data_IF_729043725948
#
_entry.id   IF_729043725948
#
_cell.length_a   1.000
_cell.length_b   1.000
_cell.length_c   1.000
_cell.angle_alpha   90.00
_cell.angle_beta   90.00
_cell.angle_gamma   90.00
#
_symmetry.space_group_name_H-M   'P 1'
#
loop_
_entity.id
_entity.type
_entity.pdbx_description
1 polymer ?
#
# COMPACT_ATOMS: atom_id res chain seq x y z
N UNK A 1 -8.47 15.05 14.82
CA UNK A 1 -8.90 14.05 14.05
C UNK A 1 -7.87 13.10 13.27
N UNK A 2 -6.75 14.27 12.39
CA UNK A 2 -6.11 14.19 11.64
C UNK A 2 -4.66 13.70 12.60
N UNK A 3 -4.49 13.57 13.57
CA UNK A 3 -3.37 13.50 14.35
C UNK A 3 -3.89 11.33 14.49
N UNK A 4 -4.88 10.88 14.60
CA UNK A 4 -5.10 9.60 14.68
C UNK A 4 -4.52 8.75 13.12
N UNK A 5 -4.54 9.01 12.25
CA UNK A 5 -3.91 8.29 11.22
C UNK A 5 -2.35 7.92 10.98
N UNK A 6 -1.38 9.11 11.32
CA UNK A 6 -0.31 9.40 12.02
C UNK A 6 0.32 8.33 13.02
N UNK A 7 -0.82 8.10 13.71
CA UNK A 7 -1.22 7.49 14.91
C UNK A 7 -0.94 6.18 15.02
N UNK A 8 -1.67 5.44 14.30
CA UNK A 8 -1.72 4.56 14.04
C UNK A 8 -0.86 3.28 13.35
N UNK A 9 -0.04 3.65 12.00
CA UNK A 9 1.15 2.96 12.09
C UNK A 9 2.41 3.15 12.57
N UNK A 10 2.34 4.54 13.40
CA UNK A 10 3.34 4.84 14.13
C UNK A 10 3.34 4.36 15.14
N UNK A 11 2.02 4.68 16.22
CA UNK A 11 1.94 3.58 17.38
C UNK A 11 2.34 2.05 17.29
N UNK A 12 1.89 1.50 16.23
CA UNK A 12 2.22 0.20 15.78
C UNK A 12 3.77 0.25 15.55
N UNK A 13 4.19 1.18 14.84
CA UNK A 13 5.74 0.26 14.87
C UNK A 13 6.55 0.99 15.91
N UNK A 14 6.14 2.05 16.88
CA UNK A 14 6.73 2.10 18.17
C UNK A 14 6.33 0.83 19.93
N UNK A 15 4.45 0.35 19.49
CA UNK A 15 4.33 -0.61 20.58
C UNK A 15 4.95 -1.77 20.34
N UNK A 16 4.79 -2.36 18.61
CA UNK A 16 4.76 -3.97 18.26
C UNK A 16 5.57 -4.03 17.01
N UNK A 17 6.51 -2.68 17.26
CA UNK A 17 7.33 -2.61 15.42
C UNK A 17 8.03 -3.79 14.84
N UNK A 18 8.34 -4.93 15.52
CA UNK A 18 8.81 -5.81 15.25
C UNK A 18 8.36 -7.11 14.79
N UNK A 19 6.83 -7.21 15.15
CA UNK A 19 5.60 -7.65 14.89
C UNK A 19 4.94 -7.95 13.63
N UNK A 20 5.02 -9.12 13.02
CA UNK A 20 4.19 -9.41 11.54
C UNK A 20 3.04 -8.00 11.60
N UNK A 21 2.97 -6.94 10.17
CA UNK A 21 1.82 -6.48 9.96
C UNK A 21 1.26 -6.81 8.64
N UNK A 22 2.28 -6.79 7.83
CA UNK A 22 1.98 -7.34 6.62
C UNK A 22 2.76 -8.65 6.10
N UNK A 23 2.03 -9.63 5.65
CA UNK A 23 2.22 -11.07 4.82
C UNK A 23 2.07 -11.72 3.59
N UNK A 24 2.70 -11.53 2.51
CA UNK A 24 2.37 -11.82 1.11
C UNK A 24 2.91 -13.28 1.22
N UNK A 25 2.26 -14.18 0.22
CA UNK A 25 2.58 -14.87 -0.73
C UNK A 25 2.36 -15.14 -1.98
N UNK A 26 3.09 -15.83 -2.37
CA UNK A 26 2.80 -15.54 -4.45
C UNK A 26 3.64 -16.79 -5.04
N UNK A 27 2.89 -18.11 -4.66
CA UNK A 27 3.42 -19.60 -5.41
C UNK A 27 4.42 -19.83 -4.15
N UNK A 28 5.54 -20.36 -3.86
CA UNK A 28 6.66 -20.71 -2.85
C UNK A 28 7.07 -19.27 -2.57
N UNK A 29 7.14 -18.17 -2.76
CA UNK A 29 7.58 -16.43 -2.22
C UNK A 29 6.59 -16.31 -1.43
N UNK A 30 7.61 -15.72 -0.35
CA UNK A 30 6.89 -15.61 1.50
C UNK A 30 7.53 -14.06 1.43
N UNK A 31 7.29 -12.91 1.59
CA UNK A 31 7.27 -11.52 2.15
C UNK A 31 7.02 -11.33 3.42
N UNK A 32 7.81 -10.56 4.69
CA UNK A 32 6.79 -10.51 5.31
C UNK A 32 7.42 -9.04 5.81
N UNK A 33 6.49 -7.65 6.10
CA UNK A 33 7.07 -6.53 6.69
C UNK A 33 6.49 -6.63 8.35
N UNK A 34 7.17 -5.86 9.29
CA UNK A 34 6.56 -5.98 10.34
C UNK A 34 6.33 -4.22 10.36
N UNK A 35 5.67 -3.52 10.94
CA UNK A 35 4.72 -2.34 11.16
C UNK A 35 6.21 -1.23 11.06
N UNK A 36 7.09 -1.51 11.47
CA UNK A 36 8.43 -0.85 11.32
C UNK A 36 9.07 -0.87 9.83
N UNK A 37 9.02 -2.12 9.68
CA UNK A 37 9.45 -1.92 8.02
C UNK A 37 8.67 -1.51 7.07
N UNK A 38 7.55 -1.99 7.32
CA UNK A 38 6.48 -0.97 6.68
C UNK A 38 6.23 0.52 6.46
N UNK A 39 6.30 0.93 8.07
CA UNK A 39 7.03 2.62 8.39
C UNK A 39 7.91 3.18 6.86
N UNK A 40 9.40 2.41 7.62
CA UNK A 40 10.00 2.68 6.61
C UNK A 40 9.90 2.92 5.35
N UNK A 41 9.46 1.59 4.57
CA UNK A 41 9.26 2.15 3.15
C UNK A 41 8.39 3.32 2.97
N UNK A 42 7.22 3.27 3.67
CA UNK A 42 6.43 4.86 3.25
C UNK A 42 6.97 5.75 3.48
N UNK A 43 7.34 5.72 4.48
CA UNK A 43 8.30 7.54 4.60
C UNK A 43 9.27 7.92 3.78
N UNK A 44 10.30 6.36 3.29
CA UNK A 44 11.18 6.54 1.66
C UNK A 44 10.30 7.32 0.64
N UNK A 45 9.58 6.42 0.10
CA UNK A 45 8.55 7.00 -0.92
C UNK A 45 8.05 8.16 -0.68
N UNK A 46 7.56 8.76 0.22
CA UNK A 46 6.96 9.94 0.44
C UNK A 46 8.70 10.47 0.19
N UNK A 47 10.01 10.46 0.74
CA UNK A 47 11.13 11.23 0.83
C UNK A 47 11.07 11.03 -0.88
N UNK A 48 11.18 10.06 -1.25
CA UNK A 48 11.00 10.04 -2.96
C UNK A 48 10.48 11.22 -3.76
N UNK A 49 9.09 10.93 -3.22
CA UNK A 49 7.82 12.30 -3.87
C UNK A 49 7.78 13.57 -3.68
N UNK A 50 8.64 13.70 -2.52
CA UNK A 50 8.94 14.99 -2.01
C UNK A 50 10.23 15.81 -3.04
N UNK A 51 10.98 14.59 -2.77
CA UNK A 51 12.08 15.27 -4.19
C UNK A 51 12.16 15.58 -5.27
N UNK A 52 10.96 14.61 -5.83
CA UNK A 52 10.26 14.55 -7.12
C UNK A 52 9.23 15.86 -7.25
N UNK A 53 8.73 16.92 -6.20
CA UNK A 53 8.26 17.72 -6.26
C UNK A 53 6.45 17.44 -6.41
N UNK A 54 6.41 16.39 -5.77
CA UNK A 54 5.17 15.79 -5.75
C UNK A 54 4.32 16.78 -4.64
N UNK A 55 3.50 17.34 -4.92
CA UNK A 55 2.25 18.60 -3.69
C UNK A 55 1.38 17.42 -3.45
N UNK A 56 0.54 17.84 -2.15
CA UNK A 56 -0.32 17.48 -1.44
C UNK A 56 -1.63 17.87 -2.19
N UNK A 57 -2.69 16.89 -2.33
CA UNK A 57 -4.06 17.38 -2.62
C UNK A 57 -4.12 16.59 -4.36
N UNK A 58 -3.16 16.31 -4.97
CA UNK A 58 -3.07 15.90 -6.35
C UNK A 58 -3.44 14.48 -6.44
N UNK A 59 -3.89 13.74 -7.43
CA UNK A 59 -3.85 12.17 -7.70
C UNK A 59 -3.44 11.32 -7.96
N UNK A 60 -3.33 10.28 -6.83
CA UNK A 60 -2.37 8.77 -7.38
C UNK A 60 -2.99 7.83 -7.76
N UNK A 61 -2.56 7.68 -9.20
CA UNK A 61 -2.77 6.46 -9.63
C UNK A 61 -2.26 5.20 -9.65
N UNK A 62 -2.43 4.26 -8.85
CA UNK A 62 -1.90 3.31 -8.00
C UNK A 62 -2.12 1.74 -9.49
N UNK A 63 -1.92 2.37 -10.87
CA UNK A 63 -2.01 0.94 -11.81
C UNK A 63 -0.88 -0.31 -11.05
N UNK A 64 -0.81 -0.20 -10.63
CA UNK A 64 0.29 -1.62 -9.52
C UNK A 64 -1.09 -2.65 -8.85
N UNK A 65 -1.38 -1.88 -8.06
CA UNK A 65 -2.87 -1.94 -7.35
C UNK A 65 -3.60 -3.13 -8.34
N UNK A 66 -4.13 -2.25 -9.63
CA UNK A 66 -5.18 -2.47 -10.11
C UNK A 66 -4.15 -4.51 -10.65
N UNK A 67 -3.17 -4.08 -11.23
CA UNK A 67 -2.32 -5.59 -11.81
C UNK A 67 -2.18 -6.20 -10.58
N UNK A 68 -1.85 -6.25 -9.38
CA UNK A 68 -1.45 -7.46 -8.36
C UNK A 68 -1.78 -6.47 -7.11
N UNK A 69 -3.36 -6.51 -7.07
CA UNK A 69 -3.54 -6.09 -5.75
C UNK A 69 -3.32 -6.44 -4.42
N UNK A 70 -3.02 -7.93 -4.40
CA UNK A 70 -2.29 -8.18 -3.12
C UNK A 70 -0.77 -8.47 -3.23
N UNK A 71 0.11 -7.69 -3.71
CA UNK A 71 1.62 -7.44 -3.88
C UNK A 71 1.62 -6.32 -2.36
N UNK A 72 2.74 -6.78 -1.89
CA UNK A 72 2.88 -5.85 -0.72
C UNK A 72 3.48 -4.54 -1.32
N UNK A 73 3.88 -4.32 -2.13
CA UNK A 73 4.28 -3.18 -2.59
C UNK A 73 3.16 -2.20 -3.13
N UNK A 74 2.11 -2.80 -3.09
CA UNK A 74 0.91 -2.03 -3.56
C UNK A 74 -0.16 -1.73 -2.44
N UNK A 75 0.59 -2.22 -0.81
CA UNK A 75 0.13 -1.33 0.25
C UNK A 75 1.03 -0.62 0.79
N UNK A 76 2.31 -0.34 0.20
CA UNK A 76 3.25 0.73 0.31
C UNK A 76 2.90 1.57 -0.10
N UNK A 77 2.51 1.51 -1.44
CA UNK A 77 2.15 3.06 -1.96
C UNK A 77 0.83 3.62 -1.81
N UNK A 78 -0.30 2.58 -1.69
CA UNK A 78 -1.14 3.40 -1.18
C UNK A 78 -1.07 4.40 -0.15
N UNK A 79 -0.38 3.64 1.17
CA UNK A 79 -0.12 4.28 2.68
C UNK A 79 0.70 6.03 2.42
N UNK A 80 1.61 5.66 1.51
CA UNK A 80 2.45 6.32 0.98
C UNK A 80 1.87 7.98 0.51
N UNK A 81 1.07 7.23 -0.45
CA UNK A 81 0.34 8.26 -1.39
C UNK A 81 -0.93 8.88 -0.10
N UNK A 82 -1.38 8.33 0.66
CA UNK A 82 -1.96 8.84 1.80
C UNK A 82 -1.20 9.93 2.72
N UNK A 83 0.22 9.36 3.19
CA UNK A 83 0.56 9.73 3.94
C UNK A 83 1.27 11.38 3.26
N UNK A 84 1.57 11.48 1.77
CA UNK A 84 2.27 12.42 1.07
C UNK A 84 0.90 13.58 0.69
N UNK A 85 -0.67 13.15 1.66
CA UNK A 85 -1.36 13.86 0.96
C UNK A 85 -2.52 13.63 0.02
N UNK A 86 -2.06 12.64 -0.69
CA UNK A 86 -2.89 11.77 -2.34
C UNK A 86 -3.76 11.72 -2.16
N UNK A 87 -4.71 11.93 -3.11
CA UNK A 87 -5.98 11.32 -2.96
C UNK A 87 -5.32 9.97 -4.15
N UNK A 88 -6.17 8.30 -3.61
CA UNK A 88 -5.82 7.90 -4.67
C UNK A 88 -7.13 7.35 -5.31
N UNK A 89 -6.61 6.94 -6.66
CA UNK A 89 -7.28 6.68 -7.20
C UNK A 89 -7.17 5.52 -7.96
N UNK A 90 -8.06 4.43 -7.84
CA UNK A 90 -7.74 2.83 -8.58
C UNK A 90 -8.63 2.72 -9.65
N UNK A 91 -9.80 3.87 -10.07
CA UNK A 91 -10.24 3.52 -11.93
C UNK A 91 -9.35 3.87 -13.00
N UNK A 92 -8.42 5.22 -12.67
CA UNK A 92 -7.59 5.43 -13.59
C UNK A 92 -8.64 6.69 -14.37
N UNK A 93 -9.42 7.01 -14.41
CA UNK A 93 -9.97 7.87 -15.05
C UNK A 93 -9.78 9.67 -14.56
N UNK A 94 -8.84 9.84 -13.36
CA UNK A 94 -8.46 11.14 -13.07
C UNK A 94 -7.20 11.50 -13.64
N UNK A 95 -6.62 12.42 -14.03
CA UNK A 95 -5.24 12.76 -13.99
C UNK A 95 -4.50 12.78 -12.87
N UNK A 96 -3.49 11.91 -13.17
CA UNK A 96 -2.38 11.76 -11.90
C UNK A 96 -1.00 12.88 -12.02
N UNK A 97 -1.61 13.35 -10.58
CA UNK A 97 0.30 14.14 -10.26
C UNK A 97 1.12 12.96 -10.09
N UNK A 98 0.64 11.78 -9.41
CA UNK A 98 1.67 10.54 -9.47
C UNK A 98 0.90 9.12 -9.80
N UNK A 99 1.90 8.22 -10.76
CA UNK A 99 1.32 6.76 -11.32
C UNK A 99 2.32 5.71 -11.28
N UNK A 100 1.74 4.74 -10.17
CA UNK A 100 2.86 3.83 -9.87
C UNK A 100 2.06 2.49 -10.95
N UNK A 101 3.28 2.34 -11.14
CA UNK A 101 3.18 0.98 -12.19
C UNK A 101 3.55 -0.18 -11.72
N UNK A 102 3.37 -1.39 -12.20
CA UNK A 102 4.12 -2.88 -12.64
C UNK A 102 4.96 -3.27 -13.78
N UNK A 103 5.95 -4.12 -13.87
CA UNK A 103 6.64 -4.08 -15.11
C UNK A 103 5.89 -4.55 -16.52
N UNK A 104 4.82 -5.21 -16.15
CA UNK A 104 3.82 -5.30 -17.33
C UNK A 104 2.60 -4.02 -17.58
N UNK A 105 2.78 -3.02 -17.00
CA UNK A 105 1.84 -2.06 -17.29
C UNK A 105 2.34 -1.14 -17.64
N UNK A 106 1.58 -0.86 -19.03
CA UNK A 106 1.57 0.62 -19.34
C UNK A 106 1.27 2.00 -18.54
N UNK A 107 1.76 3.33 -18.59
CA UNK A 107 1.44 4.23 -18.18
C UNK A 107 0.06 5.12 -18.68
N UNK A 108 -1.00 5.10 -18.39
CA UNK A 108 -2.14 5.63 -18.56
C UNK A 108 -2.08 7.61 -18.27
N UNK A 109 -1.90 8.01 -19.84
CA UNK A 109 -1.57 9.57 -19.80
C UNK A 109 0.06 9.86 -19.25
N UNK A 110 0.34 11.12 -19.06
CA UNK A 110 1.57 11.40 -19.05
C UNK A 110 1.51 11.84 -17.42
N UNK A 111 1.84 11.16 -16.19
CA UNK A 111 1.64 11.87 -15.01
C UNK A 111 2.82 12.90 -14.50
N UNK A 112 2.79 13.66 -13.84
CA UNK A 112 4.22 14.57 -13.40
C UNK A 112 5.50 13.71 -12.76
N UNK A 113 5.13 12.68 -12.16
CA UNK A 113 5.84 11.74 -11.96
C UNK A 113 5.46 10.30 -12.00
N UNK A 114 6.22 9.30 -12.71
CA UNK A 114 6.14 8.16 -12.73
C UNK A 114 7.41 6.91 -11.92
N UNK A 115 6.47 6.29 -11.27
CA UNK A 115 7.00 5.21 -10.59
C UNK A 115 6.83 3.99 -11.06
N UNK A 116 7.90 2.93 -11.52
CA UNK A 116 7.77 1.44 -11.73
C UNK A 116 8.24 0.88 -10.82
N UNK A 117 7.28 0.00 -10.57
CA UNK A 117 7.67 -1.58 -9.43
C UNK A 117 8.10 -2.59 -10.36
N UNK A 118 8.84 -3.49 -9.83
CA UNK A 118 9.43 -5.18 -10.63
C UNK A 118 8.75 -6.17 -10.23
N UNK A 119 7.99 -5.67 -8.75
CA UNK A 119 6.97 -6.79 -8.22
C UNK A 119 7.77 -7.84 -8.02
N UNK A 120 9.21 -7.87 -7.79
CA UNK A 120 9.98 -8.90 -7.13
C UNK A 120 9.13 -8.76 -5.68
N UNK A 121 9.93 -10.32 -5.17
CA UNK A 121 9.71 -10.39 -3.58
C UNK A 121 10.40 -9.27 -3.18
N UNK A 122 11.94 -8.76 -3.17
CA UNK A 122 12.54 -7.70 -2.30
C UNK A 122 12.73 -6.42 -2.99
N UNK A 123 11.51 -6.38 -3.66
CA UNK A 123 11.36 -4.82 -4.73
C UNK A 123 13.31 -4.71 -5.48
N UNK A 124 13.57 -5.56 -5.80
CA UNK A 124 14.84 -4.88 -7.06
C UNK A 124 14.54 -4.34 -7.76
N UNK A 125 15.99 -3.52 -8.26
CA UNK A 125 15.30 -3.49 -9.54
C UNK A 125 14.86 -3.66 -10.75
N UNK A 126 13.98 -3.35 -11.22
CA UNK A 126 13.39 -3.32 -12.40
C UNK A 126 14.51 -3.50 -13.88
N UNK A 127 14.10 -4.73 -14.33
CA UNK A 127 15.18 -5.36 -15.61
C UNK A 127 14.87 -3.77 -16.89
N UNK A 128 13.94 -3.58 -17.08
CA UNK A 128 13.57 -2.26 -17.94
C UNK A 128 12.32 -1.76 -17.64
N UNK A 129 12.95 -0.65 -17.66
CA UNK A 129 11.97 1.21 -17.32
C UNK A 129 11.24 1.18 -18.94
N UNK A 130 10.33 1.65 -18.13
CA UNK A 130 9.46 2.57 -19.31
C UNK A 130 9.98 3.99 -19.18
N UNK A 131 10.31 4.70 -20.56
CA UNK A 131 10.86 5.86 -20.80
C UNK A 131 9.95 6.63 -19.87
N UNK A 132 10.85 7.71 -18.97
CA UNK A 132 10.56 8.63 -17.66
C UNK A 132 10.41 7.97 -16.61
N UNK A 133 10.18 6.97 -16.07
CA UNK A 133 9.90 6.42 -15.16
C UNK A 133 11.08 5.95 -14.05
N UNK A 134 10.43 6.14 -12.80
CA UNK A 134 11.86 6.36 -11.63
C UNK A 134 11.36 4.67 -11.21
N UNK A 135 12.47 4.13 -10.89
CA UNK A 135 12.73 2.66 -10.56
C UNK A 135 12.45 2.63 -8.74
N UNK A 136 11.45 1.78 -8.72
CA UNK A 136 11.19 1.68 -6.88
C UNK A 136 12.15 1.33 -5.97
N UNK A 137 13.00 0.77 -6.86
CA UNK A 137 14.30 0.42 -6.08
C UNK A 137 15.18 1.73 -5.45
N UNK A 138 14.92 2.85 -6.05
CA UNK A 138 15.29 4.32 -5.72
C UNK A 138 14.75 4.58 -4.70
N UNK A 139 14.08 4.19 -3.97
CA UNK A 139 13.22 4.27 -2.71
C UNK A 139 14.73 3.83 -1.49
N UNK A 140 15.05 2.91 -1.88
CA UNK A 140 16.51 2.14 -0.57
C UNK A 140 16.93 3.40 -0.45
N UNK A 141 17.70 4.20 -1.42
CA UNK A 141 18.32 5.35 -1.09
C UNK A 141 18.16 6.51 -0.71
N UNK A 142 16.66 6.73 -0.28
CA UNK A 142 16.41 7.66 0.60
C UNK A 142 16.78 7.24 1.86
N UNK A 143 16.66 8.30 2.63
CA UNK A 143 17.21 9.02 4.08
C UNK A 143 16.09 7.97 5.00
N UNK A 144 16.15 7.35 6.06
CA UNK A 144 15.59 6.37 6.92
C UNK A 144 14.50 7.63 7.68
N UNK A 145 14.81 8.77 7.71
CA UNK A 145 14.41 10.15 7.99
C UNK A 145 12.94 9.95 8.19
N UNK A 146 12.19 10.12 9.28
CA UNK A 146 10.57 10.16 9.41
C UNK A 146 10.30 11.14 8.77
N UNK A 147 9.37 11.25 7.49
CA UNK A 147 8.65 12.46 7.10
C UNK A 147 7.59 12.89 7.32
N UNK A 148 7.48 13.65 7.64
CA UNK A 148 6.37 14.59 7.87
C UNK A 148 5.04 14.61 7.44
N UNK A 149 3.63 13.44 7.75
CA UNK A 149 2.44 13.01 6.98
C UNK A 149 1.98 14.77 6.56
N UNK A 150 1.32 14.73 5.61
CA UNK A 150 0.81 15.81 4.75
C UNK A 150 -0.44 15.05 4.46
N UNK A 151 -1.53 14.48 5.54
CA UNK A 151 -2.92 14.41 5.10
C UNK A 151 -4.02 15.04 4.60
N UNK A 152 -4.78 14.45 3.92
CA UNK A 152 -5.80 15.19 3.19
C UNK A 152 -7.12 15.49 4.41
N UNK A 153 -7.67 16.48 4.52
CA UNK A 153 -8.70 16.66 5.31
C UNK A 153 -9.24 14.98 5.76
N UNK A 154 -9.86 14.62 7.01
CA UNK A 154 -10.67 13.58 7.25
C UNK A 154 -11.66 13.63 6.49
N UNK A 155 -13.02 14.43 5.83
CA UNK A 155 -14.06 14.39 5.42
C UNK A 155 -13.73 14.62 3.67
N UNK A 156 -12.32 15.11 3.04
CA UNK A 156 -12.12 14.74 1.92
C UNK A 156 -12.08 12.85 1.13
N UNK A 157 -12.04 12.41 0.05
CA UNK A 157 -11.94 11.97 -0.59
C UNK A 157 -10.44 11.55 -0.54
N UNK A 158 -9.94 10.24 0.13
CA UNK A 158 -9.11 9.48 0.19
C UNK A 158 -9.13 8.45 -0.65
N UNK A 159 -9.88 7.70 -1.33
CA UNK A 159 -9.91 6.54 -2.04
C UNK A 159 -11.06 6.69 -2.89
N UNK A 160 -10.89 6.39 -4.50
CA UNK A 160 -11.64 6.34 -5.50
C UNK A 160 -11.58 5.18 -5.79
N UNK A 161 -12.89 3.97 -5.87
CA UNK A 161 -12.62 2.96 -6.31
C UNK A 161 -14.01 2.00 -6.62
N UNK A 162 -14.35 1.29 -6.15
CA UNK A 162 -16.18 1.04 -6.80
C UNK A 162 -16.99 1.98 -5.77
N UNK A 163 -16.44 2.44 -4.84
CA UNK A 163 -16.95 3.91 -4.33
C UNK A 163 -16.07 4.59 -3.91
N UNK A 164 -15.97 5.59 -3.07
CA UNK A 164 -15.76 6.95 -2.79
C UNK A 164 -15.80 6.68 -1.18
N UNK A 165 -14.61 6.97 -0.91
CA UNK A 165 -14.14 6.98 0.60
C UNK A 165 -13.24 7.98 1.37
N UNK A 166 -13.91 8.14 2.08
CA UNK A 166 -13.27 9.75 2.57
C UNK A 166 -12.57 9.23 3.96
N UNK A 167 -11.34 9.80 4.45
CA UNK A 167 -10.87 9.25 5.70
C UNK A 167 -11.75 9.36 6.83
N UNK A 168 -12.98 9.75 6.85
CA UNK A 168 -13.81 9.77 8.07
C UNK A 168 -14.41 8.35 7.83
N UNK A 169 -14.39 7.63 6.68
CA UNK A 169 -15.07 6.41 6.58
C UNK A 169 -14.32 5.18 6.30
N UNK A 170 -13.11 5.49 5.93
CA UNK A 170 -11.76 4.66 6.46
C UNK A 170 -11.25 4.54 7.54
N UNK A 171 -11.29 5.45 8.62
CA UNK A 171 -11.03 5.34 10.13
C UNK A 171 -11.92 5.09 11.04
N UNK A 172 -13.10 5.04 10.47
CA UNK A 172 -14.39 4.21 11.27
C UNK A 172 -14.67 2.79 10.66
N UNK A 173 -13.42 2.11 9.81
CA UNK A 173 -13.98 0.95 9.77
C UNK A 173 -13.66 -0.44 10.93
N UNK A 174 -14.35 -1.42 10.97
CA UNK A 174 -14.25 -2.29 12.09
C UNK A 174 -12.89 -2.33 12.18
N UNK A 175 -12.44 -2.24 13.86
CA UNK A 175 -10.66 -3.14 14.29
C UNK A 175 -10.82 -4.62 13.78
N UNK A 176 -9.69 -4.88 13.39
CA UNK A 176 -9.12 -6.27 13.22
C UNK A 176 -8.10 -6.19 14.09
N UNK A 177 -7.92 -6.88 15.21
CA UNK A 177 -7.33 -7.41 16.88
C UNK A 177 -6.53 -8.47 16.37
N UNK A 178 -6.92 -9.67 15.78
CA UNK A 178 -6.17 -10.88 15.14
C UNK A 178 -6.03 -10.75 13.56
N UNK A 179 -4.68 -11.72 13.26
CA UNK A 179 -4.21 -12.00 12.04
C UNK A 179 -5.88 -12.13 11.04
N UNK A 180 -5.83 -11.37 9.83
CA UNK A 180 -6.98 -11.68 8.90
C UNK A 180 -6.33 -12.44 7.42
N UNK A 181 -6.33 -12.92 6.78
CA UNK A 181 -6.47 -13.32 5.65
C UNK A 181 -7.11 -13.02 4.23
N UNK A 182 -6.53 -12.57 2.89
CA UNK A 182 -7.35 -12.33 2.07
C UNK A 182 -6.75 -13.38 1.04
N UNK A 183 -7.56 -14.63 0.71
CA UNK A 183 -7.57 -15.56 -0.27
C UNK A 183 -7.40 -14.93 -1.61
N UNK A 184 -6.58 -16.08 -2.62
CA UNK A 184 -6.38 -15.49 -3.82
C UNK A 184 -7.94 -14.80 -4.48
N UNK A 185 -9.00 -15.51 -4.33
CA UNK A 185 -10.54 -15.63 -4.95
C UNK A 185 -11.10 -14.36 -4.14
N UNK A 186 -10.90 -13.86 -3.03
CA UNK A 186 -10.87 -12.92 -2.12
C UNK A 186 -10.21 -11.27 -3.25
N UNK A 187 -8.76 -11.48 -3.03
CA UNK A 187 -8.61 -10.18 -3.89
C UNK A 187 -9.03 -10.31 -5.30
N UNK A 188 -9.10 -11.35 -5.77
CA UNK A 188 -9.80 -10.70 -7.36
C UNK A 188 -10.60 -10.34 -7.33
N UNK A 189 -11.83 -10.98 -6.63
CA UNK A 189 -13.19 -10.14 -6.15
C UNK A 189 -13.26 -8.74 -5.73
N UNK A 190 -12.45 -8.63 -4.54
CA UNK A 190 -12.56 -7.40 -3.82
C UNK A 190 -11.22 -6.50 -4.66
N UNK A 191 -10.58 -6.89 -4.85
CA UNK A 191 -9.37 -6.35 -5.25
C UNK A 191 -8.86 -5.01 -4.63
N UNK A 192 -7.93 -3.73 -4.73
CA UNK A 192 -7.40 -3.39 -4.34
C UNK A 192 -8.30 -2.34 -3.12
N UNK A 193 -9.22 -2.31 -3.10
CA UNK A 193 -10.04 -1.17 -2.58
C UNK A 193 -10.66 -2.34 -1.47
N UNK A 194 -11.14 -3.88 -1.25
CA UNK A 194 -10.94 -4.74 -0.64
C UNK A 194 -9.42 -4.53 0.37
N UNK A 195 -8.26 -4.65 -0.16
CA UNK A 195 -6.85 -4.61 0.69
C UNK A 195 -6.87 -3.64 1.10
N UNK A 196 -7.04 -2.05 0.44
CA UNK A 196 -7.17 -0.78 1.29
C UNK A 196 -7.86 -1.07 2.77
N UNK A 197 -9.31 -1.87 2.48
CA UNK A 197 -10.00 -1.68 3.40
C UNK A 197 -9.64 -2.14 4.88
N UNK A 198 -9.12 -3.56 4.48
CA UNK A 198 -8.92 -4.66 5.41
C UNK A 198 -7.40 -3.99 6.28
N UNK A 199 -6.46 -3.68 5.25
CA UNK A 199 -5.42 -3.26 6.08
C UNK A 199 -5.49 -1.95 6.92
N UNK A 200 -6.32 -0.81 6.50
CA UNK A 200 -6.93 0.20 7.51
C UNK A 200 -7.56 -0.88 8.62
N UNK A 201 -8.23 -1.46 8.55
CA UNK A 201 -9.37 -2.10 9.73
C UNK A 201 -7.67 -2.93 10.84
N UNK A 202 -6.45 -3.65 9.88
CA UNK A 202 -5.80 -4.14 10.97
C UNK A 202 -5.35 -3.16 11.72
N UNK A 203 -4.54 -1.94 10.90
CA UNK A 203 -3.94 -1.26 11.55
C UNK A 203 -4.76 -0.07 12.59
N UNK A 204 -5.67 -0.18 12.50
CA UNK A 204 -6.87 0.30 13.49
C UNK A 204 -7.33 -0.44 14.71
N UNK A 205 -7.19 -1.70 14.37
CA UNK A 205 -7.29 -3.09 15.66
C UNK A 205 -5.93 -3.44 16.03
N UNK A 206 -4.43 -3.30 15.83
CA UNK A 206 -3.52 -3.85 16.34
C UNK A 206 -3.88 -5.33 15.38
N UNK A 207 -4.11 -6.20 14.67
CA UNK A 207 -3.74 -7.24 13.58
C UNK A 207 -3.09 -7.14 13.16
N UNK A 208 -3.07 -8.22 12.04
CA UNK A 208 -2.12 -8.09 10.74
C UNK A 208 -2.52 -8.62 9.64
N UNK A 209 -2.16 -8.57 8.70
CA UNK A 209 -2.50 -8.87 7.14
C UNK A 209 -1.93 -9.70 6.10
N UNK A 210 -2.90 -10.58 5.87
CA UNK A 210 -2.19 -11.92 4.98
C UNK A 210 -2.82 -11.68 3.81
N UNK A 211 -1.77 -11.41 2.86
CA UNK A 211 -1.98 -11.38 1.36
C UNK A 211 -1.79 -12.73 0.68
N UNK A 212 -2.90 -12.90 0.10
CA UNK A 212 -2.25 -14.45 -0.84
C UNK A 212 -2.79 -14.11 -2.18
N UNK A 213 -1.57 -14.31 -3.09
CA UNK A 213 -1.96 -13.78 -4.27
C UNK A 213 -2.38 -14.94 -4.96
N UNK A 214 -1.11 -16.48 -4.88
CA UNK A 214 -1.63 -17.81 -5.38
C UNK A 214 -1.11 -18.53 -4.56
N UNK A 215 -1.64 -19.63 -4.21
CA UNK A 215 -1.19 -21.10 -3.24
C UNK A 215 -1.93 -21.91 -4.20
N UNK A 216 -1.50 -23.26 -3.88
CA UNK A 216 -1.79 -24.17 -3.88
C UNK A 216 -2.21 -25.32 -2.83
N UNK A 217 -2.20 -24.69 -0.94
CA UNK A 217 -2.48 -25.11 -0.17
C UNK A 217 -2.50 -24.12 1.07
N UNK A 218 -3.78 -23.61 0.99
CA UNK A 218 -4.34 -22.11 1.73
C UNK A 218 -4.90 -22.71 3.33
N UNK A 219 -4.91 -23.95 3.21
CA UNK A 219 -5.15 -23.86 4.64
C UNK A 219 -3.44 -23.71 5.20
N UNK A 220 -2.53 -24.50 4.70
CA UNK A 220 -1.55 -24.33 5.37
C UNK A 220 -1.15 -23.21 5.77
N UNK A 221 -1.15 -22.14 4.67
CA UNK A 221 -0.71 -20.86 5.50
C UNK A 221 -1.97 -20.26 6.35
N UNK A 222 -3.08 -20.39 5.93
CA UNK A 222 -3.90 -20.00 7.21
C UNK A 222 -3.45 -20.22 8.81
N UNK A 223 -3.00 -21.63 8.75
CA UNK A 223 -2.62 -22.41 10.13
C UNK A 223 -1.27 -21.58 10.61
N UNK A 224 -0.71 -21.64 9.89
CA UNK A 224 0.72 -20.99 9.97
C UNK A 224 0.99 -19.98 10.40
N UNK A 225 0.15 -19.03 9.66
CA UNK A 225 -0.14 -17.32 10.01
C UNK A 225 -1.21 -17.30 11.29
N UNK A 226 -1.56 -18.14 11.15
CA UNK A 226 -2.82 -18.20 12.58
C UNK A 226 -3.50 -17.04 12.41
N UNK A 227 -4.09 -16.69 11.32
CA UNK A 227 -4.79 -16.42 10.25
C UNK A 227 -6.50 -16.87 9.91
N UNK A 228 -7.47 -15.58 9.77
CA UNK A 228 -8.93 -16.02 9.72
C UNK A 228 -9.04 -15.53 8.46
N UNK A 229 -9.31 -16.58 7.45
CA UNK A 229 -10.05 -16.20 5.99
C UNK A 229 -11.58 -15.21 6.14
N UNK A 230 -11.15 -14.03 5.51
CA UNK A 230 -12.04 -12.61 6.09
C UNK A 230 -12.93 -12.51 4.30
#
# INVERSE_FOLDING_TARGET
SDVYKRQALCQRSQNAGALPLLTWYHGADRGELSARTLLTWVTKSVYLLDSEGVEPGGVSRLSVCGARPGHWTSCVWLLASWWAGLRVDLTGQEEAALEVIGPDVAPVNSPDVLIQCSLAPLATACETLVSGAIDNADVLAAPDDLVAARPAAANAVWLTGRQEWTGEQLFGLVPLSQPVLLSPDRIRLGGSELVATTLTSCLLGGGSLVLVESTDDLATIAAQEGAVDV
#
